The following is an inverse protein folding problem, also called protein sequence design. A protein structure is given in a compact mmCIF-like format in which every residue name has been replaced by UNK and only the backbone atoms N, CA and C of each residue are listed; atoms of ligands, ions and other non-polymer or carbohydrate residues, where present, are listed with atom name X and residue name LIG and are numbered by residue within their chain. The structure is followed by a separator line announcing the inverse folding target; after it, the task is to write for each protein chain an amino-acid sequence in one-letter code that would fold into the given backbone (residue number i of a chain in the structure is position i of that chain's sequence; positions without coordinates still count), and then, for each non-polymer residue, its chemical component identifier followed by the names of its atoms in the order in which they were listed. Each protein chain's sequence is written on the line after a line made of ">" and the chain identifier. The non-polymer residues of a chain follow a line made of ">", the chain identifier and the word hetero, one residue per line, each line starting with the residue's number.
data_IF_076867591036
#
_entry.id   IF_076867591036
#
_cell.length_a   1.000
_cell.length_b   1.000
_cell.length_c   1.000
_cell.angle_alpha   90.00
_cell.angle_beta   90.00
_cell.angle_gamma   90.00
#
_symmetry.space_group_name_H-M   'P 1'
#
loop_
_entity.id
_entity.type
_entity.pdbx_description
1 polymer ?
#
# COMPACT_ATOMS: atom_id res chain seq x y z
N UNK A 1 -43.20 54.84 -31.73
CA UNK A 1 -42.77 53.17 -31.64
C UNK A 1 -41.24 52.86 -31.19
N UNK A 2 -41.22 52.71 -30.21
CA UNK A 2 -39.71 52.09 -29.93
C UNK A 2 -39.64 50.63 -29.39
N UNK A 3 -39.46 49.89 -30.51
CA UNK A 3 -39.35 48.28 -29.85
C UNK A 3 -37.63 48.73 -29.35
N UNK A 4 -38.18 47.99 -27.77
CA UNK A 4 -36.66 47.53 -27.12
C UNK A 4 -36.57 46.31 -27.31
N UNK A 5 -35.32 45.62 -27.81
CA UNK A 5 -34.67 44.46 -27.93
C UNK A 5 -34.42 44.47 -26.57
N UNK A 6 -34.79 43.39 -25.74
CA UNK A 6 -34.37 42.79 -24.86
C UNK A 6 -33.71 41.45 -25.19
N UNK A 7 -31.78 41.73 -25.40
CA UNK A 7 -30.77 40.56 -25.38
C UNK A 7 -30.97 39.95 -24.29
N UNK A 8 -31.69 38.90 -24.31
CA UNK A 8 -31.40 37.61 -22.85
C UNK A 8 -30.05 36.88 -23.36
N UNK A 9 -29.22 37.23 -22.47
CA UNK A 9 -27.88 36.47 -22.45
C UNK A 9 -28.31 35.46 -21.96
N UNK A 10 -27.96 34.34 -22.71
CA UNK A 10 -27.94 32.95 -22.48
C UNK A 10 -26.76 32.53 -21.52
N UNK A 11 -26.43 32.76 -20.60
CA UNK A 11 -25.35 32.27 -19.85
C UNK A 11 -24.86 30.95 -19.76
N UNK A 12 -24.06 29.98 -20.65
CA UNK A 12 -23.52 28.96 -20.74
C UNK A 12 -22.54 28.86 -19.71
N UNK A 13 -23.73 28.04 -18.60
CA UNK A 13 -22.92 27.26 -17.49
C UNK A 13 -21.52 26.43 -18.36
N UNK A 14 -20.23 26.51 -18.46
CA UNK A 14 -19.70 25.29 -18.70
C UNK A 14 -19.41 24.97 -17.36
N UNK A 15 -20.08 23.60 -16.96
CA UNK A 15 -19.87 23.06 -15.59
C UNK A 15 -18.38 22.19 -17.10
N UNK A 16 -17.15 22.44 -15.39
CA UNK A 16 -15.94 21.77 -15.96
C UNK A 16 -16.37 20.19 -15.40
N UNK A 17 -15.95 19.48 -16.54
CA UNK A 17 -16.07 18.16 -16.43
C UNK A 17 -15.55 17.75 -14.88
N UNK A 18 -15.90 16.78 -14.73
CA UNK A 18 -15.54 16.10 -13.01
C UNK A 18 -14.46 15.22 -13.91
N UNK A 19 -13.57 15.60 -12.93
CA UNK A 19 -12.25 14.91 -13.29
C UNK A 19 -12.38 13.23 -12.68
N UNK A 20 -12.40 12.04 -13.47
CA UNK A 20 -13.21 10.90 -13.25
C UNK A 20 -11.79 10.64 -11.93
N UNK A 21 -11.99 10.39 -10.52
CA UNK A 21 -10.87 10.46 -9.37
C UNK A 21 -9.97 9.25 -10.20
N UNK A 22 -8.80 9.81 -10.01
CA UNK A 22 -7.99 8.49 -10.61
C UNK A 22 -8.02 7.52 -9.93
N UNK A 23 -8.35 6.13 -10.82
CA UNK A 23 -8.47 5.03 -10.49
C UNK A 23 -6.62 4.81 -10.47
N UNK A 24 -5.93 4.47 -9.24
CA UNK A 24 -4.71 4.25 -8.96
C UNK A 24 -4.04 5.20 -8.31
N UNK A 25 -5.11 5.63 -7.41
CA UNK A 25 -4.51 6.70 -6.05
C UNK A 25 -4.28 5.23 -4.85
N UNK A 26 -3.07 4.75 -4.62
CA UNK A 26 -2.56 3.74 -3.66
C UNK A 26 -3.77 4.15 -2.21
N UNK A 27 -4.16 3.48 -1.87
CA UNK A 27 -5.12 3.60 -0.36
C UNK A 27 -3.48 3.35 0.52
N UNK A 28 -2.91 3.08 0.37
CA UNK A 28 -1.68 3.05 1.52
C UNK A 28 -0.35 3.50 0.83
N UNK A 29 0.32 3.22 1.91
CA UNK A 29 1.65 3.47 1.71
C UNK A 29 2.37 2.63 1.66
N UNK A 30 3.46 2.35 1.57
CA UNK A 30 4.94 1.34 1.97
C UNK A 30 5.86 2.20 2.80
N UNK A 31 6.18 1.14 3.87
CA UNK A 31 7.09 2.08 4.59
C UNK A 31 8.52 0.98 5.15
N UNK A 32 9.12 1.64 5.58
CA UNK A 32 10.68 0.81 5.79
C UNK A 32 11.49 1.06 6.77
N UNK A 33 12.27 0.50 7.70
CA UNK A 33 13.24 0.44 8.07
C UNK A 33 14.25 1.75 7.40
N UNK A 34 14.74 2.86 8.07
CA UNK A 34 15.57 3.73 7.31
C UNK A 34 17.26 2.55 6.59
N UNK A 35 17.51 1.78 7.35
CA UNK A 35 18.49 0.73 7.16
C UNK A 35 18.07 0.37 5.52
N UNK A 36 17.29 -0.22 5.33
CA UNK A 36 16.95 -0.55 3.76
C UNK A 36 17.14 0.34 2.66
N UNK A 37 18.04 0.14 2.17
CA UNK A 37 18.67 0.74 0.83
C UNK A 37 17.35 1.16 0.01
N UNK A 38 17.77 2.26 -0.87
CA UNK A 38 16.82 2.28 -2.11
C UNK A 38 15.71 3.28 -1.29
N UNK A 39 14.97 4.13 -2.42
CA UNK A 39 13.76 4.96 -2.72
C UNK A 39 12.42 4.10 -3.14
N UNK A 40 12.67 2.72 -3.93
CA UNK A 40 11.62 2.27 -4.37
C UNK A 40 11.84 0.70 -4.49
N UNK A 41 10.91 -0.18 -4.56
CA UNK A 41 11.35 -1.67 -4.91
C UNK A 41 9.98 -2.25 -5.93
N UNK A 42 10.40 -2.84 -6.76
CA UNK A 42 9.59 -3.72 -7.96
C UNK A 42 8.02 -4.54 -7.06
N UNK A 43 7.45 -4.27 -7.77
CA UNK A 43 5.99 -5.08 -6.94
C UNK A 43 6.14 -6.04 -6.92
N UNK A 44 7.00 -6.91 -8.05
CA UNK A 44 7.28 -8.73 -7.82
C UNK A 44 8.21 -8.91 -6.92
N UNK A 45 8.87 -7.96 -5.90
CA UNK A 45 10.18 -8.00 -5.48
C UNK A 45 9.10 -7.56 -3.81
N UNK A 46 8.45 -6.95 -3.99
CA UNK A 46 8.01 -6.57 -2.43
C UNK A 46 6.66 -7.83 -2.06
N UNK A 47 5.93 -8.18 -3.64
CA UNK A 47 5.16 -9.69 -3.73
C UNK A 47 6.08 -10.71 -2.97
N UNK A 48 7.37 -11.23 -3.39
CA UNK A 48 7.97 -11.90 -3.02
C UNK A 48 8.13 -12.03 -1.65
N UNK A 49 8.44 -10.64 -0.92
CA UNK A 49 8.98 -10.19 0.66
C UNK A 49 7.43 -10.82 1.28
N UNK A 50 5.96 -10.80 0.75
CA UNK A 50 5.09 -10.64 1.72
C UNK A 50 4.11 -12.07 1.33
N UNK A 51 4.92 -12.53 0.14
CA UNK A 51 3.95 -14.43 0.05
C UNK A 51 5.43 -15.14 0.34
N UNK A 52 6.53 -14.89 0.99
CA UNK A 52 7.57 -15.81 1.17
C UNK A 52 8.38 -16.82 0.22
N UNK A 53 7.85 -16.39 -0.83
CA UNK A 53 9.29 -16.34 -1.96
C UNK A 53 10.60 -16.11 -1.39
N UNK A 54 10.77 -15.51 -1.05
CA UNK A 54 12.27 -14.78 -0.54
C UNK A 54 12.54 -14.14 0.59
N UNK A 55 13.22 -14.06 2.21
CA UNK A 55 13.50 -13.52 3.06
C UNK A 55 14.50 -12.25 2.86
N UNK A 56 15.14 -12.22 2.01
CA UNK A 56 16.15 -11.05 1.62
C UNK A 56 15.77 -10.20 1.23
N UNK A 57 16.54 -8.37 1.27
CA UNK A 57 16.32 -7.80 0.21
C UNK A 57 17.34 -7.68 -1.07
N UNK A 58 17.46 -7.38 -1.67
CA UNK A 58 18.23 -7.47 -3.08
C UNK A 58 19.56 -6.89 -2.91
N UNK A 59 19.97 -6.22 -1.92
CA UNK A 59 21.31 -6.33 -1.19
C UNK A 59 21.42 -7.71 -0.41
N UNK A 60 20.63 -8.44 -0.19
CA UNK A 60 20.83 -9.48 0.68
C UNK A 60 20.94 -9.60 2.05
N UNK A 61 20.36 -8.43 2.79
CA UNK A 61 20.41 -8.22 3.88
C UNK A 61 18.89 -9.12 4.46
N UNK A 62 18.67 -9.30 5.20
CA UNK A 62 17.00 -9.98 5.97
C UNK A 62 16.27 -8.38 6.11
N UNK A 63 15.14 -9.16 4.86
CA UNK A 63 13.75 -8.18 5.17
C UNK A 63 12.98 -9.17 6.36
N UNK A 64 12.08 -8.61 6.93
CA UNK A 64 11.47 -8.49 7.84
C UNK A 64 9.80 -7.95 7.62
N UNK A 65 8.90 -8.18 6.87
CA UNK A 65 7.53 -7.79 6.59
C UNK A 65 6.83 -7.93 8.06
N UNK A 66 6.03 -7.07 8.07
CA UNK A 66 4.83 -7.21 8.90
C UNK A 66 3.81 -7.00 8.38
N UNK A 67 2.71 -7.35 8.80
CA UNK A 67 1.34 -7.49 7.94
C UNK A 67 0.20 -6.47 8.75
N UNK A 68 -1.05 -6.34 8.60
CA UNK A 68 -2.29 -5.64 9.38
C UNK A 68 -3.03 -7.22 9.46
N UNK A 69 -4.46 -6.53 10.42
CA UNK A 69 -5.49 -7.44 10.59
C UNK A 69 -5.94 -7.34 9.31
N UNK A 70 -6.53 -8.83 9.26
CA UNK A 70 -7.58 -8.96 7.73
C UNK A 70 -8.43 -8.65 7.70
N UNK A 71 -9.18 -8.10 8.85
CA UNK A 71 -10.65 -6.85 9.15
C UNK A 71 -9.55 -5.06 8.56
N UNK A 72 -8.52 -4.98 8.25
CA UNK A 72 -8.28 -3.44 8.24
C UNK A 72 -8.58 -3.22 6.67
N UNK A 73 -9.44 -2.53 6.47
CA UNK A 73 -9.20 -1.73 5.00
C UNK A 73 -8.18 -1.80 4.23
N UNK A 74 -6.90 -1.33 4.88
CA UNK A 74 -5.44 -1.08 3.90
C UNK A 74 -5.06 -2.49 3.87
N UNK A 75 -5.40 -3.77 4.80
CA UNK A 75 -4.66 -4.67 4.04
C UNK A 75 -5.71 -5.40 2.95
N UNK A 76 -6.64 -5.30 2.73
CA UNK A 76 -7.39 -5.21 1.81
C UNK A 76 -7.07 -5.05 0.53
N UNK A 77 -6.71 -3.31 0.39
CA UNK A 77 -6.06 -2.98 -0.49
C UNK A 77 -4.64 -3.37 -0.81
N UNK A 78 -3.98 -3.06 0.05
CA UNK A 78 -2.44 -4.19 -0.14
C UNK A 78 -2.33 -5.43 -1.09
N UNK A 79 -3.56 -6.33 -0.16
CA UNK A 79 -3.50 -7.47 -0.45
C UNK A 79 -4.15 -7.68 -2.17
N UNK A 80 -4.78 -6.78 -2.37
CA UNK A 80 -5.26 -6.52 -4.04
C UNK A 80 -4.08 -5.84 -4.58
N UNK A 81 -3.66 -5.27 -4.26
CA UNK A 81 -3.18 -4.25 -5.49
C UNK A 81 -1.73 -4.91 -5.55
N UNK A 82 -1.02 -4.99 -4.46
CA UNK A 82 0.50 -5.69 -4.46
C UNK A 82 0.62 -7.40 -4.65
N UNK A 83 -0.39 -7.80 -3.88
CA UNK A 83 -0.19 -9.44 -4.21
C UNK A 83 -1.20 -9.97 -4.95
N UNK A 84 -2.17 -9.29 -5.60
CA UNK A 84 -3.26 -9.82 -6.55
C UNK A 84 -3.81 -10.66 -5.87
N UNK A 85 -3.92 -10.97 -4.86
CA UNK A 85 -4.73 -11.92 -3.90
C UNK A 85 -6.20 -11.24 -3.46
N UNK A 86 -7.00 -12.08 -3.09
CA UNK A 86 -8.29 -11.98 -1.76
C UNK A 86 -7.36 -11.94 -0.55
N UNK A 87 -8.35 -11.51 0.31
CA UNK A 87 -7.71 -11.72 2.23
C UNK A 87 -7.93 -13.52 1.90
N UNK A 88 -9.34 -14.58 1.36
CA UNK A 88 -9.15 -16.12 1.00
C UNK A 88 -7.72 -16.42 0.66
N UNK A 89 -7.35 -16.11 -0.38
CA UNK A 89 -6.55 -15.94 -1.44
C UNK A 89 -4.95 -16.50 -0.60
N UNK A 90 -4.58 -14.95 -0.01
CA UNK A 90 -3.62 -15.39 0.86
C UNK A 90 -3.43 -16.45 2.13
N UNK A 91 -4.53 -16.67 2.89
CA UNK A 91 -4.95 -17.33 3.79
C UNK A 91 -4.34 -18.79 3.64
N UNK A 92 -4.79 -19.06 1.99
CA UNK A 92 -4.37 -20.49 1.33
C UNK A 92 -3.14 -20.56 0.97
N UNK A 93 -2.39 -19.69 0.69
CA UNK A 93 -1.23 -19.48 -0.15
C UNK A 93 0.02 -19.71 1.50
N UNK A 94 -0.58 -19.20 2.53
CA UNK A 94 0.03 -19.26 4.20
C UNK A 94 -0.02 -20.40 4.63
N UNK A 95 -1.32 -21.33 4.75
CA UNK A 95 -1.54 -22.48 4.73
C UNK A 95 -0.87 -23.67 4.08
N UNK A 96 -0.70 -23.50 2.96
CA UNK A 96 0.12 -24.34 2.12
C UNK A 96 2.15 -23.98 2.49
N UNK A 97 2.39 -22.91 2.48
CA UNK A 97 3.39 -22.79 3.02
C UNK A 97 3.80 -23.70 4.52
N UNK A 98 3.54 -23.05 4.61
CA UNK A 98 3.55 -23.57 6.86
C UNK A 98 3.33 -25.51 6.37
N UNK A 99 2.61 -25.87 5.97
CA UNK A 99 2.56 -27.40 5.59
C UNK A 99 3.40 -27.71 4.86
N UNK A 100 3.77 -27.57 3.68
CA UNK A 100 4.79 -27.74 2.89
C UNK A 100 6.47 -27.80 3.16
N UNK A 101 6.31 -26.18 3.45
CA UNK A 101 7.77 -25.76 3.59
C UNK A 101 8.20 -24.96 4.87
N UNK A 102 7.45 -25.07 5.62
CA UNK A 102 7.50 -24.60 7.59
C UNK A 102 8.13 -23.24 7.12
N UNK A 103 7.34 -22.40 6.10
CA UNK A 103 7.37 -21.28 6.33
C UNK A 103 6.56 -20.11 6.77
N UNK A 104 6.77 -19.73 7.25
CA UNK A 104 5.36 -18.89 9.10
C UNK A 104 5.11 -17.71 7.85
N UNK A 105 3.94 -16.98 8.19
CA UNK A 105 3.69 -15.65 7.86
C UNK A 105 4.47 -14.48 8.52
N UNK A 106 4.36 -13.49 8.12
CA UNK A 106 5.02 -11.83 8.98
C UNK A 106 3.80 -12.20 9.86
N UNK A 107 4.13 -11.19 11.24
CA UNK A 107 3.73 -10.95 11.77
C UNK A 107 2.33 -9.80 11.64
N UNK A 108 1.14 -10.28 12.71
CA UNK A 108 0.25 -9.25 12.15
C UNK A 108 0.04 -8.09 13.39
N UNK A 109 -0.05 -6.64 12.80
CA UNK A 109 -0.08 -5.73 13.82
C UNK A 109 -1.94 -5.38 13.46
N UNK A 110 -2.44 -4.33 15.05
CA UNK A 110 -3.63 -4.93 14.74
C UNK A 110 -4.07 -2.79 13.82
N UNK A 111 -2.97 -2.38 14.10
CA UNK A 111 -3.23 -0.71 13.77
C UNK A 111 -1.74 0.01 12.91
N UNK A 112 -2.43 0.82 12.30
CA UNK A 112 -0.58 1.75 11.52
C UNK A 112 -0.11 2.01 12.59
N UNK A 113 -0.41 2.50 14.02
CA UNK A 113 0.77 2.95 14.55
C UNK A 113 1.84 1.84 15.02
N UNK A 114 1.07 0.61 15.56
CA UNK A 114 1.80 -0.55 16.02
C UNK A 114 2.73 -1.41 14.76
N UNK A 115 2.49 -0.78 13.35
CA UNK A 115 3.33 -1.11 12.06
C UNK A 115 4.37 -0.22 11.95
N UNK A 116 4.15 0.80 12.14
CA UNK A 116 5.25 2.19 12.39
C UNK A 116 6.47 1.78 13.42
N UNK A 117 5.65 1.31 14.39
CA UNK A 117 6.40 0.98 15.78
C UNK A 117 7.39 -0.09 15.46
N UNK A 118 6.88 -1.19 14.84
CA UNK A 118 6.91 -2.34 14.39
C UNK A 118 8.93 -2.01 13.13
N UNK A 119 8.15 -1.31 12.56
CA UNK A 119 9.32 -1.07 11.35
C UNK A 119 10.39 -0.01 11.95
N UNK A 120 10.28 1.09 12.78
CA UNK A 120 10.92 1.88 13.69
C UNK A 120 12.52 0.83 14.09
N UNK A 121 11.39 -0.02 14.96
CA UNK A 121 12.22 -0.89 15.54
C UNK A 121 12.84 -1.93 15.46
N UNK A 122 12.34 -2.26 13.94
CA UNK A 122 13.30 -3.50 13.29
C UNK A 122 14.10 -3.38 12.16
N UNK A 123 15.22 -3.50 12.40
CA UNK A 123 16.20 -3.19 11.07
C UNK A 123 16.06 -4.13 9.99
N UNK A 124 15.77 -3.87 8.86
CA UNK A 124 15.65 -5.05 7.90
C UNK A 124 13.53 -4.89 7.36
N UNK A 125 13.32 -3.93 8.58
CA UNK A 125 11.20 -4.06 8.28
C UNK A 125 11.02 -3.32 6.95
N UNK A 126 9.72 -3.79 6.43
CA UNK A 126 8.62 -3.68 6.06
C UNK A 126 7.40 -3.64 6.46
N UNK A 127 6.72 -2.70 5.85
CA UNK A 127 4.98 -2.82 6.36
C UNK A 127 4.10 -1.73 5.40
N UNK A 128 3.05 -1.53 5.32
CA UNK A 128 2.25 -0.81 5.04
C UNK A 128 0.95 -0.36 5.78
N UNK A 129 0.97 1.18 5.58
CA UNK A 129 -0.27 1.98 6.29
C UNK A 129 -0.77 2.26 5.35
N UNK A 130 -2.07 3.50 5.67
CA UNK A 130 -3.22 3.99 5.27
C UNK A 130 -2.17 5.48 4.88
N UNK A 131 -2.95 5.82 3.44
CA UNK A 131 -2.16 6.76 2.90
C UNK A 131 -2.21 7.99 3.51
N UNK A 132 -3.40 8.34 4.22
CA UNK A 132 -3.25 9.11 5.05
C UNK A 132 -2.38 9.55 6.62
N UNK A 133 -1.81 8.15 6.71
CA UNK A 133 -1.54 7.76 8.07
C UNK A 133 -0.14 9.17 7.61
N UNK A 134 -0.06 9.58 8.58
CA UNK A 134 1.52 10.55 9.03
C UNK A 134 2.54 9.83 9.68
N UNK A 135 3.65 9.90 8.61
CA UNK A 135 4.61 8.85 9.18
C UNK A 135 5.77 9.67 9.82
N UNK A 136 6.12 8.81 11.22
CA UNK A 136 6.96 9.77 11.85
C UNK A 136 8.41 9.60 11.70
N UNK A 137 9.20 10.27 12.52
CA UNK A 137 11.01 9.79 11.85
C UNK A 137 11.39 8.91 12.12
N UNK A 138 12.47 8.06 11.64
CA UNK A 138 12.54 6.69 11.79
C UNK A 138 12.11 5.98 11.13
N UNK A 139 11.08 6.29 10.64
CA UNK A 139 10.32 5.52 9.16
C UNK A 139 10.17 5.80 8.31
N UNK A 140 10.75 5.44 6.75
CA UNK A 140 11.27 5.40 5.17
C UNK A 140 10.00 5.19 4.54
N UNK A 141 9.60 6.08 3.75
CA UNK A 141 8.68 5.81 2.48
C UNK A 141 9.45 5.41 1.60
N UNK A 142 8.77 4.50 1.12
CA UNK A 142 9.51 4.14 -0.42
C UNK A 142 8.10 3.78 -1.71
N UNK A 143 8.48 3.91 -3.06
CA UNK A 143 7.36 3.84 -3.68
C UNK A 143 7.43 2.76 -4.56
N UNK A 144 6.07 1.85 -5.01
CA UNK A 144 6.22 1.05 -5.32
C UNK A 144 5.75 0.68 -6.97
N UNK A 145 7.10 0.26 -7.92
CA UNK A 145 7.18 0.45 -9.04
C UNK A 145 6.62 -1.09 -10.05
N UNK A 146 6.27 -0.78 -10.83
CA UNK A 146 5.84 -2.23 -11.92
C UNK A 146 7.11 -2.82 -12.92
#
# INVERSE_FOLDING_TARGET
>A
MRLACVLVLLGVVLGAPATPGTAGVAEFQVVVHPTVRGAWISRANLQALFTGKTDRWGDKTAAKPVDQSMKAPVRHAFTSSVLGLSIGGIQRLWQDRVAVQRIFPPPIKSSDAEVLAYVAGTTGAVGYVAAETVIPDGVKVISVVD
#
